data_IF_321501204208
#
_entry.id   IF_321501204208
#
_cell.length_a   1.000
_cell.length_b   1.000
_cell.length_c   1.000
_cell.angle_alpha   90.00
_cell.angle_beta   90.00
_cell.angle_gamma   90.00
#
_symmetry.space_group_name_H-M   'P 1'
#
loop_
_entity.id
_entity.type
_entity.pdbx_description
1 polymer ?
#
# COMPACT_ATOMS: atom_id res chain seq x y z
N UNK A 1 -20.68 -24.86 5.05
CA UNK A 1 -19.94 -23.66 4.13
C UNK A 1 -19.12 -22.95 4.96
N UNK A 2 -19.10 -22.55 5.83
CA UNK A 2 -18.33 -21.06 6.35
C UNK A 2 -17.01 -21.59 6.49
N UNK A 3 -16.42 -23.22 6.88
CA UNK A 3 -15.72 -23.85 6.96
C UNK A 3 -14.91 -23.75 5.57
N UNK A 4 -15.41 -24.15 4.71
CA UNK A 4 -15.15 -24.46 3.26
C UNK A 4 -14.54 -23.55 2.39
N UNK A 5 -15.09 -22.28 2.92
CA UNK A 5 -14.87 -20.36 2.47
C UNK A 5 -13.53 -20.30 3.71
N UNK A 6 -13.24 -20.65 4.10
CA UNK A 6 -11.98 -20.20 5.23
C UNK A 6 -12.48 -19.69 6.54
N UNK A 7 -13.63 -19.57 7.08
CA UNK A 7 -13.72 -18.92 8.03
C UNK A 7 -14.33 -19.66 9.37
N UNK A 8 -14.02 -19.69 10.34
CA UNK A 8 -14.23 -20.54 11.86
C UNK A 8 -15.85 -19.93 11.93
N UNK A 9 -16.52 -20.90 11.77
CA UNK A 9 -17.80 -21.23 12.98
C UNK A 9 -17.19 -20.32 14.73
N UNK A 10 -18.60 -19.84 15.09
CA UNK A 10 -18.77 -19.25 16.01
C UNK A 10 -18.99 -20.09 17.11
N UNK A 11 -20.88 -19.33 16.65
CA UNK A 11 -22.21 -19.18 17.34
C UNK A 11 -23.05 -19.31 15.99
N UNK A 12 -24.42 -19.30 16.06
CA UNK A 12 -25.61 -19.07 14.89
C UNK A 12 -25.53 -17.16 14.34
N UNK A 13 -25.30 -16.16 15.35
CA UNK A 13 -25.86 -15.17 14.86
C UNK A 13 -24.20 -14.53 14.29
N UNK A 14 -23.21 -14.59 14.93
CA UNK A 14 -22.25 -14.84 14.27
C UNK A 14 -21.57 -15.15 13.05
N UNK A 15 -21.85 -16.39 12.98
CA UNK A 15 -21.96 -17.37 11.73
C UNK A 15 -23.05 -16.94 10.82
N UNK A 16 -24.45 -16.42 11.13
CA UNK A 16 -24.84 -15.48 9.93
C UNK A 16 -24.84 -14.57 9.60
N UNK A 17 -23.62 -13.67 10.06
CA UNK A 17 -23.28 -12.18 10.04
C UNK A 17 -22.29 -13.05 8.73
N UNK A 18 -21.12 -13.32 9.14
CA UNK A 18 -20.47 -14.29 8.55
C UNK A 18 -20.54 -14.65 6.91
N UNK A 19 -21.68 -15.73 6.97
CA UNK A 19 -22.12 -16.15 5.94
C UNK A 19 -23.08 -14.82 4.72
N UNK A 20 -23.44 -13.87 5.61
CA UNK A 20 -24.08 -12.88 4.51
C UNK A 20 -22.96 -12.00 3.92
N UNK A 21 -22.22 -11.87 4.74
CA UNK A 21 -20.62 -11.19 4.19
C UNK A 21 -20.12 -11.99 3.17
N UNK A 22 -20.25 -13.31 3.39
CA UNK A 22 -19.73 -14.26 1.86
C UNK A 22 -20.73 -13.81 1.04
N UNK A 23 -22.27 -14.50 0.95
CA UNK A 23 -23.06 -14.39 0.13
C UNK A 23 -23.28 -13.37 -0.93
N UNK A 24 -23.01 -11.69 0.40
CA UNK A 24 -23.71 -10.84 -0.69
C UNK A 24 -22.42 -9.70 -0.80
N UNK A 25 -21.07 -10.06 0.23
CA UNK A 25 -19.84 -9.34 -0.16
C UNK A 25 -20.07 -8.03 1.26
N UNK A 26 -20.91 -8.66 1.53
CA UNK A 26 -21.58 -7.06 2.62
C UNK A 26 -21.44 -7.37 4.48
N UNK A 27 -20.24 -6.85 5.15
CA UNK A 27 -19.98 -7.10 6.56
C UNK A 27 -21.25 -6.87 7.36
N UNK A 28 -21.39 -7.50 8.88
CA UNK A 28 -22.80 -7.65 9.22
C UNK A 28 -21.81 -7.52 10.29
N UNK A 29 -22.58 -6.66 11.58
CA UNK A 29 -22.65 -7.06 13.52
C UNK A 29 -23.58 -7.37 13.83
N UNK A 30 -23.27 -8.19 15.16
CA UNK A 30 -24.91 -8.53 15.80
C UNK A 30 -24.06 -8.46 17.25
N UNK A 31 -25.31 -7.23 17.80
CA UNK A 31 -24.58 -7.02 19.59
C UNK A 31 -25.90 -7.30 19.89
N UNK A 32 -25.56 -7.80 21.56
CA UNK A 32 -26.39 -8.77 22.69
C UNK A 32 -26.86 -7.13 22.69
N UNK A 33 -28.33 -6.45 23.18
CA UNK A 33 -28.56 -5.50 23.13
C UNK A 33 -28.26 -5.31 24.66
N UNK A 34 -28.12 -6.56 25.67
CA UNK A 34 -28.06 -6.01 26.79
C UNK A 34 -26.77 -5.14 27.33
N UNK A 35 -26.25 -5.37 26.80
CA UNK A 35 -24.59 -4.45 26.32
C UNK A 35 -24.60 -3.15 25.74
N UNK A 36 -25.89 -2.80 24.70
CA UNK A 36 -25.90 -1.49 24.43
C UNK A 36 -26.73 -0.87 25.39
N UNK A 37 -25.75 0.52 25.73
CA UNK A 37 -26.54 1.02 26.86
C UNK A 37 -27.98 1.83 26.12
N UNK A 38 -29.02 2.09 27.40
CA UNK A 38 -30.39 2.47 26.92
C UNK A 38 -31.03 2.85 25.19
N UNK A 39 -30.31 0.89 25.04
CA UNK A 39 -30.84 0.47 23.65
C UNK A 39 -30.11 1.84 22.25
N UNK A 40 -29.82 2.34 22.56
CA UNK A 40 -29.45 3.68 22.21
C UNK A 40 -28.27 3.10 21.01
N UNK A 41 -27.90 3.22 19.47
CA UNK A 41 -26.30 3.20 18.97
C UNK A 41 -26.46 4.93 18.44
N UNK A 42 -25.38 5.17 18.65
CA UNK A 42 -24.51 6.20 17.98
C UNK A 42 -23.59 6.25 17.17
N UNK A 43 -23.70 6.55 15.72
CA UNK A 43 -22.56 6.88 14.51
C UNK A 43 -21.90 8.30 14.82
N UNK A 44 -20.70 8.58 15.66
CA UNK A 44 -19.74 9.58 15.63
C UNK A 44 -18.61 9.14 15.12
N UNK A 45 -17.65 10.44 15.72
CA UNK A 45 -16.07 10.42 15.81
C UNK A 45 -15.79 10.29 16.82
N UNK A 46 -14.99 9.54 17.61
CA UNK A 46 -14.48 9.32 18.73
C UNK A 46 -14.22 10.40 19.09
N UNK A 47 -14.02 10.09 20.31
CA UNK A 47 -13.67 11.75 21.34
C UNK A 47 -12.27 11.65 21.46
N UNK A 48 -11.40 12.67 22.09
CA UNK A 48 -9.92 13.00 22.55
C UNK A 48 -9.85 11.87 23.88
N UNK A 49 -8.74 10.98 23.67
CA UNK A 49 -8.39 9.87 24.78
C UNK A 49 -9.36 8.98 25.16
N UNK A 50 -10.61 8.65 23.73
CA UNK A 50 -11.46 7.39 23.93
C UNK A 50 -10.72 6.13 23.19
N UNK A 51 -11.15 5.08 24.38
CA UNK A 51 -10.18 3.88 24.06
C UNK A 51 -11.67 2.73 24.15
N UNK A 52 -11.17 1.64 23.34
CA UNK A 52 -12.18 0.83 23.12
C UNK A 52 -11.31 -0.97 23.10
N UNK A 53 -11.77 -1.54 23.73
CA UNK A 53 -11.55 -3.00 23.71
C UNK A 53 -11.72 -4.08 22.66
N UNK A 54 -11.44 -4.18 21.54
CA UNK A 54 -11.86 -4.48 20.55
C UNK A 54 -11.94 -6.46 20.90
N UNK A 55 -12.94 -7.12 20.21
CA UNK A 55 -12.85 -8.29 20.05
C UNK A 55 -11.50 -9.32 19.97
N UNK A 56 -10.30 -8.94 19.41
CA UNK A 56 -9.14 -9.63 19.72
C UNK A 56 -8.55 -9.76 21.34
N UNK A 57 -9.35 -9.32 21.92
CA UNK A 57 -8.86 -8.63 23.62
C UNK A 57 -7.56 -7.15 23.77
N UNK A 58 -7.16 -6.60 22.94
CA UNK A 58 -6.43 -5.32 22.51
C UNK A 58 -7.35 -4.29 22.53
N UNK A 59 -6.36 -3.48 23.88
CA UNK A 59 -7.02 -2.11 24.37
C UNK A 59 -6.89 -0.95 23.03
N UNK A 60 -7.22 -0.46 22.57
CA UNK A 60 -7.02 0.82 21.24
C UNK A 60 -7.63 1.74 21.88
N UNK A 61 -6.43 2.85 21.06
CA UNK A 61 -6.42 4.35 21.71
C UNK A 61 -6.88 4.59 20.60
N UNK A 62 -8.14 5.21 20.55
CA UNK A 62 -8.83 5.96 19.34
C UNK A 62 -8.63 7.13 19.08
N UNK A 63 -8.48 7.84 17.78
CA UNK A 63 -8.37 9.37 17.53
C UNK A 63 -9.68 10.58 17.03
N UNK A 64 -9.86 11.74 17.36
CA UNK A 64 -10.91 12.22 16.87
C UNK A 64 -11.08 11.88 15.32
N UNK A 65 -10.65 11.42 14.39
CA UNK A 65 -10.74 11.26 13.24
C UNK A 65 -11.54 9.60 12.73
N UNK A 66 -11.38 8.88 13.46
CA UNK A 66 -12.47 7.55 13.74
C UNK A 66 -13.94 7.49 13.96
N UNK A 67 -14.48 6.82 12.91
CA UNK A 67 -15.58 6.63 13.36
C UNK A 67 -15.93 5.31 14.05
N UNK A 68 -17.04 5.52 15.24
CA UNK A 68 -17.11 4.63 16.30
C UNK A 68 -18.69 4.44 16.34
N UNK A 69 -19.26 2.94 16.07
CA UNK A 69 -20.83 3.08 16.93
C UNK A 69 -20.84 2.97 18.09
N UNK A 70 -21.73 3.74 18.98
CA UNK A 70 -21.21 3.92 20.08
C UNK A 70 -22.55 4.05 21.01
N UNK A 71 -22.64 2.86 22.16
CA UNK A 71 -23.93 3.60 22.54
C UNK A 71 -24.29 4.70 23.47
N UNK A 72 -25.10 5.08 24.34
CA UNK A 72 -25.28 6.42 25.21
C UNK A 72 -24.21 6.90 25.98
N UNK A 73 -23.20 5.75 26.20
CA UNK A 73 -21.87 6.08 26.92
C UNK A 73 -20.71 5.93 26.46
N UNK A 74 -20.37 4.79 25.86
CA UNK A 74 -19.32 4.53 25.23
C UNK A 74 -19.27 4.17 23.87
N UNK A 75 -18.09 3.74 23.22
CA UNK A 75 -18.08 2.78 21.47
C UNK A 75 -18.10 1.37 21.90
N UNK A 76 -19.14 1.11 21.19
CA UNK A 76 -19.41 -0.37 21.13
C UNK A 76 -18.57 -1.19 20.04
N UNK A 77 -18.18 -0.40 18.76
CA UNK A 77 -17.26 -0.51 17.64
C UNK A 77 -16.32 0.10 17.38
N UNK A 78 -15.59 0.25 16.24
CA UNK A 78 -15.00 0.68 15.28
C UNK A 78 -15.35 0.72 13.82
N UNK A 79 -16.26 1.24 13.42
CA UNK A 79 -17.10 1.34 12.41
C UNK A 79 -16.12 0.91 11.21
N UNK A 80 -17.14 -0.40 10.78
CA UNK A 80 -16.23 -0.50 9.39
C UNK A 80 -15.17 -1.83 9.72
N UNK A 81 -14.58 -1.72 11.30
CA UNK A 81 -13.08 -2.43 11.55
C UNK A 81 -13.48 -3.50 12.19
N UNK A 82 -13.60 -3.35 13.45
CA UNK A 82 -13.74 -4.44 14.61
C UNK A 82 -14.80 -4.05 15.32
N UNK A 83 -15.61 -4.91 16.33
CA UNK A 83 -16.74 -4.78 17.14
C UNK A 83 -15.89 -4.76 18.23
N UNK A 84 -16.76 -4.38 19.43
CA UNK A 84 -16.43 -4.43 20.56
C UNK A 84 -16.09 -5.62 21.43
N UNK A 85 -15.45 -6.04 22.44
CA UNK A 85 -15.37 -6.93 22.80
C UNK A 85 -16.67 -7.48 23.78
N UNK A 86 -17.05 -6.31 24.96
CA UNK A 86 -18.46 -6.71 25.54
C UNK A 86 -19.89 -6.71 25.12
N UNK A 87 -20.46 -5.94 23.60
CA UNK A 87 -21.12 -6.16 22.85
C UNK A 87 -21.52 -7.11 22.20
N UNK A 88 -20.50 -7.99 22.36
CA UNK A 88 -20.40 -9.35 21.47
C UNK A 88 -21.64 -10.44 21.92
N UNK A 89 -21.86 -11.36 20.88
CA UNK A 89 -23.05 -12.34 21.18
C UNK A 89 -22.37 -13.88 22.84
N UNK A 90 -23.29 -13.66 23.28
CA UNK A 90 -22.64 -15.06 24.23
C UNK A 90 -23.38 -15.94 24.19
N UNK A 91 -23.48 -16.94 25.27
CA UNK A 91 -24.24 -17.90 25.25
C UNK A 91 -25.34 -18.02 25.66
N UNK A 92 -25.67 -17.06 26.38
CA UNK A 92 -26.92 -16.56 27.23
C UNK A 92 -27.63 -15.07 26.53
N UNK A 93 -27.31 -14.47 25.30
CA UNK A 93 -27.91 -13.78 24.75
C UNK A 93 -29.45 -14.04 24.03
N UNK A 94 -30.28 -13.27 24.84
CA UNK A 94 -31.34 -13.50 24.51
C UNK A 94 -32.15 -12.55 23.20
N UNK A 95 -31.24 -11.37 23.24
CA UNK A 95 -32.21 -10.14 22.30
C UNK A 95 -30.59 -9.52 21.56
N UNK A 96 -30.62 -9.42 20.16
CA UNK A 96 -29.66 -9.59 19.20
C UNK A 96 -30.26 -8.66 18.41
N UNK A 97 -29.45 -7.19 18.17
CA UNK A 97 -29.61 -6.26 17.28
C UNK A 97 -28.33 -6.56 15.87
N UNK A 98 -28.93 -6.59 14.52
CA UNK A 98 -27.91 -6.49 13.49
C UNK A 98 -27.60 -5.09 13.14
N UNK A 99 -26.79 -4.82 13.05
CA UNK A 99 -26.06 -3.86 11.95
C UNK A 99 -26.05 -4.20 10.69
N UNK A 100 -26.65 -3.68 9.45
CA UNK A 100 -26.42 -3.69 8.17
C UNK A 100 -25.77 -2.23 7.59
N UNK A 101 -24.36 -1.83 7.59
CA UNK A 101 -24.63 -0.28 7.07
C UNK A 101 -23.19 -0.48 6.21
N UNK A 102 -22.78 0.96 5.72
CA UNK A 102 -22.11 1.49 4.70
C UNK A 102 -21.42 2.26 5.42
N UNK A 103 -19.88 2.67 5.30
CA UNK A 103 -19.39 3.52 6.08
C UNK A 103 -18.31 3.89 4.70
N UNK A 104 -17.44 5.56 4.85
CA UNK A 104 -16.63 5.91 4.11
C UNK A 104 -15.55 4.93 4.29
N UNK A 105 -15.36 4.74 2.54
CA UNK A 105 -14.34 3.50 2.43
C UNK A 105 -13.00 4.36 2.77
N UNK A 106 -12.06 5.38 2.83
CA UNK A 106 -11.58 6.25 3.38
C UNK A 106 -11.10 6.35 4.84
N UNK A 107 -12.45 6.92 5.39
CA UNK A 107 -12.15 6.55 6.49
C UNK A 107 -12.07 5.40 7.63
N UNK A 108 -12.57 4.18 6.95
CA UNK A 108 -11.99 3.03 7.50
C UNK A 108 -10.88 2.25 7.08
N UNK A 109 -10.36 2.99 5.66
CA UNK A 109 -8.88 2.65 5.08
C UNK A 109 -7.91 3.20 6.44
N UNK A 110 -8.41 4.64 6.62
CA UNK A 110 -7.49 5.38 7.73
C UNK A 110 -7.32 4.99 8.92
N UNK A 111 -8.54 4.06 9.65
CA UNK A 111 -8.72 3.85 11.13
C UNK A 111 -7.75 2.14 11.03
N UNK A 112 -8.28 1.53 10.18
CA UNK A 112 -7.99 0.49 10.06
C UNK A 112 -6.17 -0.05 9.74
N UNK A 113 -5.69 1.22 9.26
CA UNK A 113 -4.41 1.45 9.26
C UNK A 113 -3.78 2.04 10.40
N UNK A 114 -4.19 2.68 10.77
CA UNK A 114 -3.94 3.51 12.57
C UNK A 114 -3.70 2.75 13.40
N UNK A 115 -4.85 1.95 13.34
CA UNK A 115 -5.16 0.69 14.73
C UNK A 115 -4.38 -0.55 14.30
N UNK A 116 -3.51 -0.37 13.21
CA UNK A 116 -2.49 -1.86 12.99
C UNK A 116 -3.67 -2.91 12.23
N UNK A 117 -4.93 -3.00 12.47
CA UNK A 117 -5.49 -3.34 12.25
C UNK A 117 -5.96 -4.07 10.26
N UNK A 118 -6.09 -5.10 9.87
CA UNK A 118 -6.66 -5.26 8.58
C UNK A 118 -7.52 -6.56 8.80
N UNK A 119 -9.11 -6.81 8.75
CA UNK A 119 -9.80 -7.46 8.64
C UNK A 119 -10.74 -7.87 7.53
N UNK A 120 -11.31 -8.59 7.62
CA UNK A 120 -12.61 -9.21 6.44
C UNK A 120 -13.42 -7.86 6.09
N UNK A 121 -14.05 -7.32 7.43
CA UNK A 121 -14.78 -6.44 7.04
C UNK A 121 -13.96 -4.90 6.60
N UNK A 122 -12.75 -4.60 7.30
CA UNK A 122 -11.96 -3.39 6.58
C UNK A 122 -11.61 -3.51 5.25
N UNK A 123 -11.37 -4.69 4.62
CA UNK A 123 -11.01 -5.08 3.61
C UNK A 123 -12.37 -4.55 2.10
N UNK A 124 -13.29 -5.16 2.43
CA UNK A 124 -14.38 -4.33 2.26
C UNK A 124 -14.47 -3.53 1.84
N UNK A 125 -14.99 -2.58 3.00
CA UNK A 125 -15.23 -1.12 3.09
C UNK A 125 -14.55 -0.46 2.74
N UNK A 126 -12.99 -0.65 3.05
CA UNK A 126 -12.09 0.49 2.05
C UNK A 126 -12.12 0.32 0.59
N UNK A 127 -13.27 -0.42 -0.31
CA UNK A 127 -12.88 -0.43 -1.31
C UNK A 127 -14.47 0.43 -2.07
N UNK A 128 -15.13 0.97 -1.19
CA UNK A 128 -16.90 0.84 -0.83
C UNK A 128 -17.56 0.11 -1.57
N UNK A 129 -18.68 -0.08 -0.62
CA UNK A 129 -20.11 -0.95 -0.73
C UNK A 129 -21.07 -0.02 -1.17
N UNK A 130 -22.07 -0.62 -2.01
CA UNK A 130 -23.22 -0.13 -2.92
C UNK A 130 -24.42 0.29 -0.93
N UNK A 131 -24.76 1.07 -0.92
CA UNK A 131 -25.61 1.14 0.68
C UNK A 131 -26.73 0.67 0.42
N UNK A 132 -27.41 0.17 -1.06
CA UNK A 132 -28.49 -0.04 -1.53
C UNK A 132 -28.68 -1.56 -1.15
N UNK A 133 -27.50 -2.46 -0.49
CA UNK A 133 -27.40 -3.88 0.08
C UNK A 133 -27.45 -3.93 1.21
N UNK A 134 -27.34 -2.74 1.82
CA UNK A 134 -27.52 -2.91 3.18
C UNK A 134 -28.95 -3.73 3.60
N UNK A 135 -30.06 -3.65 2.86
CA UNK A 135 -31.29 -4.00 3.15
C UNK A 135 -31.61 -5.07 2.81
N UNK A 136 -31.15 -5.44 1.57
CA UNK A 136 -30.54 -7.08 1.63
C UNK A 136 -30.41 -7.96 2.16
N UNK A 137 -29.17 -7.31 2.67
CA UNK A 137 -28.24 -7.99 3.54
C UNK A 137 -29.09 -8.81 4.96
N UNK A 138 -29.67 -7.68 5.36
CA UNK A 138 -30.16 -7.46 6.59
C UNK A 138 -31.55 -8.57 6.40
N UNK A 139 -32.31 -8.54 5.43
CA UNK A 139 -33.45 -9.22 5.56
C UNK A 139 -32.77 -10.72 5.06
N UNK A 140 -31.96 -11.29 4.01
CA UNK A 140 -31.05 -12.43 4.40
C UNK A 140 -30.88 -12.96 5.54
N UNK A 141 -30.05 -12.49 6.36
CA UNK A 141 -29.76 -12.58 7.68
C UNK A 141 -31.43 -12.78 8.85
N UNK A 142 -32.12 -11.95 8.67
CA UNK A 142 -33.55 -12.64 9.39
C UNK A 142 -33.84 -14.04 8.92
N UNK A 143 -34.04 -13.89 6.98
CA UNK A 143 -34.48 -15.23 7.01
C UNK A 143 -33.42 -16.49 7.52
N UNK A 144 -32.14 -16.10 7.55
CA UNK A 144 -31.85 -17.05 8.34
C UNK A 144 -31.79 -17.98 9.62
N UNK A 145 -32.21 -16.72 9.87
CA UNK A 145 -32.38 -16.60 11.71
C UNK A 145 -34.15 -17.58 11.68
N UNK A 146 -35.02 -17.32 11.01
CA UNK A 146 -35.87 -17.93 10.74
C UNK A 146 -35.69 -19.51 10.14
N UNK A 147 -35.16 -19.95 9.05
CA UNK A 147 -34.55 -21.09 8.54
C UNK A 147 -33.87 -22.07 9.29
N UNK A 148 -33.20 -21.21 10.16
CA UNK A 148 -32.42 -22.16 11.60
C UNK A 148 -32.78 -22.38 12.53
N UNK A 149 -34.05 -21.57 12.88
CA UNK A 149 -34.78 -21.83 14.21
C UNK A 149 -33.63 -20.90 15.57
N UNK A 150 -32.83 -20.17 14.97
CA UNK A 150 -32.07 -19.11 15.70
C UNK A 150 -32.88 -18.69 16.65
N UNK A 151 -34.05 -17.70 16.36
CA UNK A 151 -34.37 -16.52 16.74
C UNK A 151 -36.02 -16.38 16.08
N UNK A 152 -36.68 -15.74 17.04
CA UNK A 152 -37.92 -14.78 16.35
C UNK A 152 -37.62 -13.57 15.68
N UNK A 153 -37.85 -13.39 14.50
CA UNK A 153 -37.48 -11.88 13.96
C UNK A 153 -38.76 -10.70 14.62
N UNK A 154 -38.22 -9.87 15.29
CA UNK A 154 -39.26 -8.40 15.01
C UNK A 154 -39.06 -7.73 14.02
N UNK A 155 -40.19 -7.71 13.22
CA UNK A 155 -40.52 -7.10 12.30
C UNK A 155 -40.34 -5.30 12.09
N UNK A 156 -39.36 -5.24 12.52
CA UNK A 156 -39.07 -3.45 12.79
C UNK A 156 -37.62 -3.39 13.00
N UNK A 157 -37.37 -2.23 11.95
CA UNK A 157 -35.93 -2.15 11.83
C UNK A 157 -36.00 -0.38 11.40
N UNK A 158 -34.85 -0.01 11.55
CA UNK A 158 -34.67 1.70 11.65
C UNK A 158 -33.31 2.10 10.51
N UNK A 159 -33.72 2.72 9.65
CA UNK A 159 -33.29 2.69 8.45
C UNK A 159 -32.74 4.36 7.91
N UNK A 160 -31.48 4.67 8.16
CA UNK A 160 -31.12 6.09 8.09
C UNK A 160 -29.93 5.82 6.73
N UNK A 161 -30.61 6.80 6.11
CA UNK A 161 -29.88 6.56 4.47
C UNK A 161 -29.49 8.19 4.77
N UNK A 162 -28.26 8.56 3.97
CA UNK A 162 -27.60 10.26 3.88
C UNK A 162 -27.00 10.07 2.72
N UNK A 163 -26.98 9.23 2.53
CA UNK A 163 -25.75 8.69 1.17
C UNK A 163 -27.13 9.70 0.02
N UNK A 164 -26.16 10.18 -1.49
CA UNK A 164 -27.04 10.77 -3.06
C UNK A 164 -27.32 9.67 -3.36
N UNK A 165 -28.72 9.63 -3.53
CA UNK A 165 -29.28 8.38 -4.21
C UNK A 165 -29.42 8.55 -5.93
N UNK A 166 -28.86 9.50 -6.38
CA UNK A 166 -28.67 10.01 -7.61
C UNK A 166 -27.66 8.95 -8.54
N UNK A 167 -28.10 8.47 -9.02
CA UNK A 167 -27.42 7.34 -10.01
C UNK A 167 -26.63 7.93 -10.79
N UNK A 168 -24.75 7.76 -10.77
CA UNK A 168 -23.99 7.47 -11.36
C UNK A 168 -23.72 7.62 -12.83
N UNK A 169 -23.48 8.44 -13.64
CA UNK A 169 -24.03 8.98 -14.98
C UNK A 169 -22.33 9.23 -15.96
N UNK A 170 -22.68 8.08 -16.96
CA UNK A 170 -21.07 9.05 -17.57
C UNK A 170 -21.67 8.80 -19.43
N UNK A 171 -20.93 9.84 -19.82
CA UNK A 171 -21.64 9.94 -21.28
C UNK A 171 -21.40 9.24 -22.00
N UNK A 172 -22.36 8.16 -23.28
CA UNK A 172 -21.87 7.44 -23.98
C UNK A 172 -21.30 7.65 -25.19
N UNK A 173 -20.35 7.81 -25.67
CA UNK A 173 -19.82 7.94 -26.69
C UNK A 173 -18.70 6.72 -27.49
N UNK A 174 -19.90 5.75 -28.39
CA UNK A 174 -19.29 4.46 -29.07
C UNK A 174 -18.01 4.93 -29.78
N UNK A 175 -17.98 6.49 -30.74
CA UNK A 175 -16.86 6.59 -31.48
C UNK A 175 -15.92 6.60 -30.81
N UNK A 176 -15.65 7.72 -29.41
CA UNK A 176 -14.62 7.28 -28.22
C UNK A 176 -13.83 6.11 -27.95
N UNK A 177 -15.32 5.59 -27.48
CA UNK A 177 -14.83 4.27 -27.09
C UNK A 177 -13.77 3.59 -28.15
N UNK A 178 -14.44 3.17 -29.44
CA UNK A 178 -13.38 2.53 -30.47
C UNK A 178 -12.60 3.05 -30.71
N UNK A 179 -12.21 4.96 -30.64
CA UNK A 179 -10.96 5.30 -30.86
C UNK A 179 -9.93 4.84 -29.74
N UNK A 180 -10.50 4.78 -28.49
CA UNK A 180 -9.63 4.57 -27.29
C UNK A 180 -8.88 2.96 -27.14
N UNK A 181 -10.15 2.56 -27.70
CA UNK A 181 -9.81 0.97 -27.75
C UNK A 181 -8.59 0.12 -29.51
N UNK A 182 -8.70 1.29 -29.97
CA UNK A 182 -8.38 0.82 -31.56
C UNK A 182 -9.29 -0.32 -32.41
N UNK A 183 -10.58 -0.21 -31.88
CA UNK A 183 -11.57 -1.16 -32.57
C UNK A 183 -12.53 -0.55 -33.11
N UNK A 184 -13.17 -1.09 -33.66
CA UNK A 184 -14.21 -0.77 -34.74
C UNK A 184 -15.81 -1.79 -33.88
N UNK A 185 -15.85 -2.00 -32.62
CA UNK A 185 -17.18 -2.29 -32.07
C UNK A 185 -18.61 -1.50 -32.49
N UNK A 186 -19.40 -2.41 -33.31
CA UNK A 186 -21.19 -1.99 -33.33
C UNK A 186 -21.64 -0.99 -32.01
N UNK A 187 -22.28 0.07 -32.28
CA UNK A 187 -22.90 0.44 -30.79
C UNK A 187 -24.25 -0.16 -30.48
N UNK A 188 -24.71 -1.00 -31.25
CA UNK A 188 -25.27 -1.94 -30.80
C UNK A 188 -25.07 -3.47 -30.03
N UNK A 189 -23.55 -3.74 -30.17
CA UNK A 189 -22.81 -4.74 -29.56
C UNK A 189 -22.46 -3.45 -28.18
N UNK A 190 -21.99 -2.70 -28.18
CA UNK A 190 -21.45 -2.22 -27.03
C UNK A 190 -22.95 -1.80 -25.80
N UNK A 191 -24.11 -1.85 -26.66
CA UNK A 191 -25.44 -1.12 -25.63
C UNK A 191 -25.42 -3.13 -25.33
N UNK A 192 -25.31 -4.05 -26.25
CA UNK A 192 -25.42 -5.45 -25.64
C UNK A 192 -25.04 -5.46 -24.40
N UNK A 193 -23.47 -5.23 -24.36
CA UNK A 193 -22.69 -5.89 -23.30
C UNK A 193 -22.87 -4.83 -21.84
N UNK A 194 -23.04 -3.80 -21.83
CA UNK A 194 -23.64 -3.07 -21.00
C UNK A 194 -24.65 -3.27 -20.31
N UNK A 195 -25.61 -3.33 -21.34
CA UNK A 195 -26.99 -4.25 -20.67
C UNK A 195 -26.73 -5.25 -20.19
N UNK A 196 -26.13 -6.54 -20.36
CA UNK A 196 -25.84 -7.67 -19.83
C UNK A 196 -25.18 -7.43 -18.71
N UNK A 197 -24.58 -6.38 -18.26
CA UNK A 197 -23.46 -6.11 -16.91
C UNK A 197 -24.54 -4.85 -15.87
N UNK A 198 -25.82 -4.91 -16.41
CA UNK A 198 -26.84 -4.31 -15.96
C UNK A 198 -26.74 -2.93 -15.65
N UNK A 199 -26.13 -2.32 -16.79
CA UNK A 199 -26.15 -0.82 -17.48
C UNK A 199 -27.03 -0.71 -17.75
N UNK A 200 -27.75 0.74 -17.91
CA UNK A 200 -28.57 1.19 -19.07
C UNK A 200 -27.92 2.64 -19.38
N UNK A 201 -28.63 2.61 -20.85
CA UNK A 201 -28.88 3.52 -21.80
C UNK A 201 -29.93 4.72 -21.63
N UNK A 202 -29.65 5.69 -21.14
CA UNK A 202 -30.18 6.69 -21.08
C UNK A 202 -30.34 8.21 -21.89
N UNK A 203 -30.53 8.60 -22.36
CA UNK A 203 -30.55 9.92 -23.08
C UNK A 203 -28.70 10.51 -23.57
N UNK A 204 -28.16 9.67 -24.02
CA UNK A 204 -26.64 9.82 -24.26
C UNK A 204 -25.64 8.86 -23.56
N UNK A 205 -26.22 8.57 -21.92
CA UNK A 205 -25.69 8.32 -20.91
C UNK A 205 -25.77 7.32 -20.44
N UNK A 206 -24.33 6.61 -19.97
CA UNK A 206 -24.38 5.00 -19.30
C UNK A 206 -24.64 5.51 -17.82
N UNK A 207 -26.00 4.79 -17.05
CA UNK A 207 -26.30 5.08 -15.62
C UNK A 207 -25.81 3.77 -15.20
N UNK A 208 -24.82 3.70 -14.46
CA UNK A 208 -24.09 2.65 -13.47
C UNK A 208 -25.12 2.11 -12.64
N UNK A 209 -25.19 0.90 -12.40
CA UNK A 209 -25.70 0.10 -11.28
C UNK A 209 -25.03 0.38 -10.39
N UNK A 210 -26.11 0.66 -8.72
CA UNK A 210 -25.47 1.26 -7.61
C UNK A 210 -24.20 0.24 -7.31
N UNK A 211 -24.27 -1.50 -7.65
CA UNK A 211 -23.17 -1.84 -6.83
C UNK A 211 -21.84 -1.63 -7.95
N UNK A 212 -21.85 -1.03 -8.72
CA UNK A 212 -20.55 -0.43 -9.55
C UNK A 212 -20.13 0.71 -9.39
N UNK A 213 -19.11 0.79 -7.89
CA UNK A 213 -18.60 2.11 -7.51
C UNK A 213 -17.35 2.61 -7.97
N UNK A 214 -17.24 2.09 -8.65
CA UNK A 214 -15.96 1.76 -9.45
C UNK A 214 -16.00 3.02 -10.82
N UNK A 215 -17.02 3.04 -11.57
CA UNK A 215 -17.40 3.67 -12.88
C UNK A 215 -17.79 4.88 -12.76
N UNK A 216 -16.73 5.77 -13.20
CA UNK A 216 -16.77 6.96 -12.93
C UNK A 216 -16.51 8.03 -13.93
N UNK A 217 -15.75 7.64 -14.91
CA UNK A 217 -15.14 8.02 -16.36
C UNK A 217 -15.63 7.25 -17.42
N UNK A 218 -15.79 7.53 -19.01
CA UNK A 218 -15.31 6.89 -20.28
C UNK A 218 -14.52 5.96 -20.38
N UNK A 219 -13.44 5.60 -19.65
CA UNK A 219 -12.25 4.73 -19.70
C UNK A 219 -12.84 3.55 -19.16
N UNK A 220 -13.84 3.78 -17.78
CA UNK A 220 -13.96 3.07 -16.79
C UNK A 220 -15.46 1.72 -17.95
N UNK A 221 -16.17 2.88 -18.48
CA UNK A 221 -17.40 2.39 -19.66
C UNK A 221 -16.39 1.11 -20.47
N UNK A 222 -15.56 2.29 -21.00
CA UNK A 222 -14.71 1.06 -22.14
C UNK A 222 -13.90 -0.25 -21.98
N UNK A 223 -13.51 -0.10 -20.63
CA UNK A 223 -13.11 -0.91 -20.07
C UNK A 223 -14.34 -1.94 -19.98
N UNK A 224 -15.48 -1.91 -20.14
CA UNK A 224 -16.38 -2.55 -19.59
C UNK A 224 -16.58 -3.30 -21.06
N UNK A 225 -17.04 -2.62 -21.94
CA UNK A 225 -16.63 -3.19 -23.20
C UNK A 225 -15.83 -3.76 -24.19
N UNK A 226 -14.87 -3.54 -23.72
CA UNK A 226 -13.41 -3.88 -23.70
C UNK A 226 -13.64 -5.59 -23.35
N UNK A 227 -13.85 -5.56 -22.37
CA UNK A 227 -13.55 -7.44 -21.26
C UNK A 227 -14.73 -7.67 -22.19
N UNK A 228 -15.76 -7.10 -22.18
CA UNK A 228 -17.07 -8.25 -23.07
C UNK A 228 -16.59 -8.85 -24.40
N UNK A 229 -16.47 -7.76 -25.00
CA UNK A 229 -15.46 -7.93 -26.39
C UNK A 229 -14.51 -9.14 -26.25
N UNK A 230 -13.75 -8.77 -25.61
CA UNK A 230 -12.76 -9.77 -25.19
C UNK A 230 -11.22 -9.05 -25.79
N UNK A 231 -10.36 -8.66 -24.82
CA UNK A 231 -8.88 -8.61 -25.35
C UNK A 231 -8.47 -9.17 -26.34
N UNK A 232 -8.76 -10.51 -26.57
CA UNK A 232 -7.36 -11.64 -27.44
C UNK A 232 -8.27 -10.90 -28.74
N UNK A 233 -9.12 -9.96 -28.77
CA UNK A 233 -9.78 -9.37 -30.36
C UNK A 233 -9.03 -8.52 -30.68
N UNK A 234 -8.24 -7.18 -29.56
CA UNK A 234 -8.09 -5.90 -29.82
C UNK A 234 -6.43 -6.63 -30.33
N UNK A 235 -6.21 -5.63 -31.72
CA UNK A 235 -4.89 -6.04 -32.40
C UNK A 235 -3.87 -5.21 -31.49
N UNK A 236 -2.59 -6.26 -31.56
CA UNK A 236 -1.71 -5.56 -30.85
C UNK A 236 -1.45 -5.03 -31.69
N UNK A 237 -0.60 -3.48 -31.16
CA UNK A 237 -0.09 -1.91 -32.27
C UNK A 237 1.36 -2.13 -31.60
N UNK A 238 2.39 -1.84 -32.72
CA UNK A 238 3.56 -0.93 -32.42
C UNK A 238 3.42 0.40 -32.64
N UNK A 239 3.79 0.51 -31.10
CA UNK A 239 3.94 2.35 -31.11
C UNK A 239 5.11 2.82 -31.93
N UNK A 240 4.11 3.77 -32.90
CA UNK A 240 4.60 4.42 -34.27
C UNK A 240 5.33 5.80 -34.10
N UNK A 241 6.34 6.36 -33.89
CA UNK A 241 6.90 7.67 -33.52
C UNK A 241 8.58 7.53 -34.26
N UNK A 242 8.98 8.75 -34.27
CA UNK A 242 10.59 9.36 -33.88
C UNK A 242 10.75 9.21 -32.44
N UNK A 243 11.13 7.80 -32.24
CA UNK A 243 11.70 7.62 -30.89
C UNK A 243 13.28 7.96 -31.10
N UNK A 244 13.34 9.32 -30.96
CA UNK A 244 15.20 10.16 -30.51
C UNK A 244 15.51 9.42 -29.24
N UNK A 245 15.99 8.10 -29.25
CA UNK A 245 16.92 8.02 -27.66
C UNK A 245 18.00 8.32 -27.96
N UNK A 246 17.97 9.37 -27.00
CA UNK A 246 19.60 9.72 -26.92
C UNK A 246 19.58 10.16 -24.92
N UNK A 247 21.00 9.39 -25.10
CA UNK A 247 21.13 9.92 -23.49
C UNK A 247 20.75 11.64 -23.40
N UNK A 248 20.78 12.10 -22.07
CA UNK A 248 20.90 13.08 -21.54
C UNK A 248 22.27 13.43 -21.05
N UNK A 249 22.76 14.60 -21.05
CA UNK A 249 24.38 14.82 -20.38
C UNK A 249 24.77 14.44 -19.38
N UNK A 250 23.84 14.15 -18.38
CA UNK A 250 24.27 13.40 -16.73
C UNK A 250 24.68 11.94 -17.23
N UNK A 251 23.28 11.26 -17.89
CA UNK A 251 23.58 9.90 -18.51
C UNK A 251 24.95 9.64 -19.30
N UNK A 252 25.37 10.58 -20.26
CA UNK A 252 26.33 10.81 -20.98
C UNK A 252 28.11 10.75 -19.69
N UNK A 253 27.71 11.66 -18.83
CA UNK A 253 28.60 11.82 -17.49
C UNK A 253 28.98 10.98 -16.98
N UNK A 254 27.62 10.05 -16.76
CA UNK A 254 27.76 9.11 -15.80
C UNK A 254 27.92 7.74 -16.43
N UNK A 255 28.06 7.33 -17.66
CA UNK A 255 28.62 6.72 -18.06
C UNK A 255 29.90 6.32 -18.67
N UNK A 256 30.31 8.07 -19.06
CA UNK A 256 31.84 8.14 -18.82
C UNK A 256 32.77 7.73 -17.66
N UNK A 257 32.02 7.98 -16.20
CA UNK A 257 32.91 7.94 -15.31
C UNK A 257 32.79 6.05 -14.82
N UNK A 258 31.53 5.66 -15.34
CA UNK A 258 31.72 3.60 -15.11
C UNK A 258 32.30 3.27 -16.50
N UNK A 259 32.58 3.88 -17.48
CA UNK A 259 33.44 3.45 -18.53
C UNK A 259 34.80 3.62 -17.78
N UNK A 260 35.27 4.77 -17.39
CA UNK A 260 36.78 4.89 -16.69
C UNK A 260 37.01 4.42 -15.71
N UNK A 261 36.43 3.83 -14.91
CA UNK A 261 36.55 3.23 -13.81
C UNK A 261 36.79 1.01 -14.49
N UNK A 262 35.83 1.04 -14.96
CA UNK A 262 36.23 -0.52 -15.42
C UNK A 262 37.64 -0.72 -16.71
N UNK A 263 37.82 0.37 -17.51
CA UNK A 263 39.22 0.56 -18.31
C UNK A 263 40.34 0.76 -17.35
N UNK A 264 40.13 1.00 -15.65
CA UNK A 264 40.91 1.17 -15.55
C UNK A 264 41.26 -0.65 -14.09
N UNK A 265 40.19 -1.32 -14.06
CA UNK A 265 40.33 -2.68 -14.03
C UNK A 265 39.84 -2.47 -12.77
N UNK A 266 38.63 -1.81 -12.36
CA UNK A 266 37.78 -1.91 -11.50
C UNK A 266 36.34 -2.70 -11.51
N UNK A 267 36.09 -3.58 -10.76
CA UNK A 267 34.29 -3.61 -10.80
C UNK A 267 33.27 -2.82 -10.55
N UNK A 268 32.37 -2.96 -11.05
CA UNK A 268 31.19 -2.28 -10.67
C UNK A 268 30.23 -3.15 -9.60
N UNK A 269 30.16 -2.40 -8.61
CA UNK A 269 29.67 -3.37 -7.53
C UNK A 269 27.68 -2.07 -7.14
N UNK A 270 27.22 -2.92 -6.76
CA UNK A 270 25.99 -2.13 -6.56
C UNK A 270 25.27 -2.55 -4.91
N UNK A 271 25.39 -2.19 -4.23
CA UNK A 271 24.86 -2.30 -2.62
C UNK A 271 23.74 -2.07 -2.13
N UNK A 272 23.03 -2.42 -0.91
CA UNK A 272 21.66 -1.73 -0.49
C UNK A 272 22.12 -0.44 0.31
N UNK A 273 21.31 0.53 -0.04
CA UNK A 273 21.11 1.73 0.32
C UNK A 273 21.06 1.89 2.05
N UNK A 274 20.14 0.85 2.55
CA UNK A 274 20.24 0.60 3.82
C UNK A 274 21.16 -0.51 4.46
N UNK A 275 21.23 0.05 5.51
CA UNK A 275 22.78 -0.69 6.26
C UNK A 275 22.18 -0.74 7.75
N UNK A 276 23.51 -1.35 8.90
CA UNK A 276 23.20 -1.44 10.06
C UNK A 276 23.98 -0.03 10.88
N UNK A 277 23.61 0.75 11.65
CA UNK A 277 24.49 1.56 12.87
C UNK A 277 25.35 0.71 13.23
N UNK A 278 25.92 -0.62 13.28
CA UNK A 278 27.34 -0.68 13.98
C UNK A 278 28.40 -0.75 12.50
N UNK A 279 27.78 -0.33 11.32
CA UNK A 279 28.63 -0.54 10.25
C UNK A 279 29.73 0.87 10.23
N UNK A 280 28.77 1.79 11.06
CA UNK A 280 30.12 3.44 11.50
C UNK A 280 30.95 2.70 12.92
N UNK A 281 30.99 2.10 13.15
CA UNK A 281 31.69 1.35 14.62
C UNK A 281 33.13 0.70 13.35
N UNK A 282 32.78 -0.38 12.59
CA UNK A 282 33.27 -0.89 11.61
C UNK A 282 34.41 0.16 10.91
N UNK A 283 33.88 1.04 10.90
CA UNK A 283 34.86 1.71 10.03
C UNK A 283 35.55 2.77 11.09
N UNK A 284 35.63 2.58 12.34
CA UNK A 284 36.21 3.22 13.38
C UNK A 284 35.68 5.11 13.02
N UNK A 285 34.34 5.04 12.68
CA UNK A 285 33.96 6.61 12.84
C UNK A 285 33.34 7.60 14.04
N UNK A 286 34.11 8.54 14.36
CA UNK A 286 33.71 9.32 15.62
C UNK A 286 32.53 9.21 16.06
N UNK A 287 32.65 8.95 17.53
CA UNK A 287 31.32 8.87 18.02
C UNK A 287 30.19 10.31 17.62
N UNK A 288 31.04 11.35 17.69
CA UNK A 288 30.64 12.71 17.51
C UNK A 288 30.45 13.09 15.66
N UNK A 289 30.28 12.14 15.09
CA UNK A 289 30.41 12.26 13.80
C UNK A 289 29.01 12.90 12.75
N UNK A 290 28.78 13.88 12.17
CA UNK A 290 27.86 14.18 12.31
C UNK A 290 27.19 13.06 10.71
N UNK A 291 27.76 11.88 10.36
CA UNK A 291 27.33 11.21 9.35
C UNK A 291 26.93 9.94 10.29
N UNK A 292 26.81 10.16 11.50
CA UNK A 292 25.88 9.04 12.37
C UNK A 292 24.31 9.41 12.20
N UNK A 293 24.05 10.83 12.02
CA UNK A 293 22.84 11.02 11.93
C UNK A 293 22.26 10.28 10.62
N UNK A 294 21.42 9.69 10.99
CA UNK A 294 20.82 8.65 9.73
C UNK A 294 19.51 8.71 9.73
N UNK A 295 18.88 8.52 8.39
CA UNK A 295 17.33 8.28 8.06
C UNK A 295 17.09 7.02 8.89
N UNK A 296 15.97 6.76 9.56
CA UNK A 296 15.93 5.68 10.39
C UNK A 296 14.55 4.95 9.73
N UNK A 297 14.48 3.83 9.00
CA UNK A 297 13.38 3.20 8.80
C UNK A 297 12.11 2.89 9.09
N UNK A 298 10.94 2.94 9.69
CA UNK A 298 10.06 3.07 10.19
C UNK A 298 9.71 1.71 10.41
N UNK A 299 10.28 0.55 9.29
CA UNK A 299 9.61 -0.93 9.62
C UNK A 299 10.38 -1.64 9.00
N UNK A 300 12.06 -1.68 9.02
CA UNK A 300 13.05 -2.40 8.90
C UNK A 300 12.80 -3.81 8.83
N UNK A 301 13.47 -4.44 7.48
CA UNK A 301 13.32 -5.82 7.66
C UNK A 301 13.92 -6.43 8.94
N UNK A 302 14.98 -5.49 9.57
CA UNK A 302 15.70 -6.31 10.52
C UNK A 302 16.94 -5.04 11.00
N UNK A 303 17.74 -5.36 11.96
CA UNK A 303 18.67 -4.03 12.65
C UNK A 303 19.54 -4.33 11.69
N UNK A 304 20.38 -4.93 10.63
CA UNK A 304 21.43 -4.74 9.45
C UNK A 304 21.04 -3.96 8.38
N UNK A 305 19.36 -3.47 8.43
CA UNK A 305 18.83 -2.58 7.25
C UNK A 305 17.72 -1.44 7.94
N UNK A 306 18.32 -0.98 8.98
CA UNK A 306 17.49 -0.66 9.84
C UNK A 306 17.58 0.99 9.40
N UNK A 307 18.88 1.33 8.73
CA UNK A 307 19.08 3.17 8.37
C UNK A 307 19.57 2.58 7.65
N UNK A 308 19.20 4.47 6.45
CA UNK A 308 19.88 4.64 5.13
C UNK A 308 21.18 5.50 5.54
N UNK A 309 21.99 4.75 4.56
CA UNK A 309 23.97 4.94 4.35
C UNK A 309 24.13 6.93 4.16
N UNK A 310 24.75 7.28 5.36
CA UNK A 310 24.84 8.71 5.64
C UNK A 310 26.62 8.64 4.44
N UNK A 311 26.86 7.82 3.79
CA UNK A 311 28.60 7.19 3.05
C UNK A 311 28.57 6.03 2.93
N UNK A 312 29.06 5.80 1.74
CA UNK A 312 29.18 4.72 1.23
C UNK A 312 30.18 3.71 1.22
N UNK A 313 31.19 4.11 2.36
CA UNK A 313 32.59 3.08 2.55
C UNK A 313 32.05 2.10 3.12
N UNK A 314 31.38 2.29 4.15
CA UNK A 314 31.02 1.18 5.03
C UNK A 314 30.25 -0.15 3.94
N UNK A 315 29.69 -0.05 3.02
CA UNK A 315 29.00 -0.81 1.80
C UNK A 315 30.50 -1.42 1.19
N UNK A 316 31.42 -0.24 0.77
CA UNK A 316 32.49 -0.97 -0.13
C UNK A 316 33.54 -2.00 0.67
N UNK A 317 33.29 -1.23 2.06
CA UNK A 317 34.40 -2.08 2.79
C UNK A 317 33.79 -3.22 3.16
N UNK A 318 32.68 -3.68 3.13
CA UNK A 318 32.06 -4.71 4.16
C UNK A 318 32.39 -6.24 2.09
N UNK A 319 31.93 -5.27 1.09
CA UNK A 319 32.34 -6.69 -0.18
C UNK A 319 33.75 -6.69 -0.33
N UNK A 320 34.69 -5.90 0.18
CA UNK A 320 35.89 -5.95 0.33
C UNK A 320 36.57 -7.05 0.87
N UNK A 321 35.94 -7.26 2.69
CA UNK A 321 36.22 -8.21 3.22
C UNK A 321 35.63 -9.22 3.10
N UNK A 322 34.15 -9.37 2.51
CA UNK A 322 33.40 -10.20 1.96
C UNK A 322 34.13 -11.46 1.38
N UNK A 323 34.86 -10.74 0.37
CA UNK A 323 35.93 -11.22 -0.77
C UNK A 323 37.42 -11.96 -0.35
N UNK A 324 37.47 -10.75 1.02
CA UNK A 324 39.02 -11.56 1.73
C UNK A 324 38.90 -12.78 2.34
N UNK A 325 37.53 -12.71 3.03
CA UNK A 325 37.12 -13.83 3.81
C UNK A 325 36.97 -14.97 2.72
N UNK A 326 36.57 -14.95 1.49
CA UNK A 326 36.06 -15.95 0.83
C UNK A 326 38.08 -16.28 -0.28
N UNK A 327 38.80 -15.77 0.53
CA UNK A 327 40.28 -16.19 -0.03
C UNK A 327 40.87 -15.61 -1.35
N UNK A 328 39.96 -15.10 -2.11
CA UNK A 328 40.12 -13.94 -2.86
C UNK A 328 41.40 -13.79 -3.40
N UNK A 329 42.36 -13.26 -4.15
CA UNK A 329 43.52 -13.02 -4.16
C UNK A 329 43.95 -11.20 -3.70
N UNK A 330 43.13 -10.91 -4.45
CA UNK A 330 42.59 -9.62 -5.25
C UNK A 330 41.34 -9.32 -5.47
N UNK A 331 41.13 -7.69 -5.19
CA UNK A 331 39.21 -7.18 -5.34
C UNK A 331 39.65 -5.72 -5.56
N UNK A 332 39.23 -5.78 -6.50
CA UNK A 332 39.22 -4.09 -7.27
C UNK A 332 37.96 -3.65 -7.75
N UNK A 333 36.98 -2.67 -6.68
CA UNK A 333 35.75 -2.95 -7.22
C UNK A 333 35.29 -0.84 -6.27
N UNK A 334 33.93 -0.68 -7.24
CA UNK A 334 33.78 1.14 -7.29
C UNK A 334 32.13 0.54 -7.53
N UNK A 335 31.17 1.51 -6.47
CA UNK A 335 29.89 1.82 -6.34
C UNK A 335 29.44 2.87 -7.16
N UNK A 336 28.81 3.43 -7.91
CA UNK A 336 28.13 4.97 -7.85
C UNK A 336 26.90 4.23 -7.23
N UNK A 337 26.59 5.91 -6.17
CA UNK A 337 25.34 5.26 -5.22
C UNK A 337 24.95 6.75 -4.48
N UNK A 338 23.93 6.67 -4.06
CA UNK A 338 23.15 7.82 -3.50
C UNK A 338 23.97 7.86 -1.78
N UNK A 339 23.74 8.89 -0.98
CA UNK A 339 23.97 8.58 0.35
C UNK A 339 22.86 9.75 0.81
N UNK A 340 22.38 9.68 2.21
CA UNK A 340 20.94 10.04 2.52
C UNK A 340 21.35 10.65 3.54
N UNK A 341 21.59 12.39 3.54
CA UNK A 341 22.15 12.86 4.66
C UNK A 341 20.50 13.71 4.94
N UNK A 342 20.16 13.67 6.44
CA UNK A 342 18.76 14.39 7.05
C UNK A 342 19.08 15.56 6.94
N UNK A 343 17.86 16.62 6.43
CA UNK A 343 17.93 17.84 6.75
C UNK A 343 17.08 18.49 7.81
N UNK A 344 17.66 19.03 8.72
CA UNK A 344 16.71 19.47 9.64
C UNK A 344 15.87 20.31 9.33
N UNK A 345 14.23 20.00 10.01
CA UNK A 345 12.95 20.35 9.67
C UNK A 345 12.64 19.62 8.15
N UNK A 346 13.33 19.13 7.53
CA UNK A 346 12.67 18.97 6.36
C UNK A 346 12.20 17.08 6.76
N UNK A 347 11.04 16.32 5.83
CA UNK A 347 10.75 14.98 5.98
C UNK A 347 11.82 14.17 4.98
N UNK A 348 12.40 14.49 3.63
CA UNK A 348 12.81 14.04 3.48
C UNK A 348 14.45 14.29 2.85
N UNK A 349 15.59 13.41 2.82
CA UNK A 349 17.22 13.81 3.22
C UNK A 349 17.50 14.56 1.88
N UNK A 350 19.22 15.08 1.91
CA UNK A 350 19.22 15.22 0.38
C UNK A 350 19.95 14.13 0.36
N UNK A 351 20.13 13.65 -1.01
CA UNK A 351 20.49 12.40 -1.99
C UNK A 351 21.67 12.83 -2.44
N UNK A 352 23.01 13.02 -2.17
CA UNK A 352 24.10 13.49 -3.31
C UNK A 352 24.71 11.99 -3.72
N UNK A 353 24.84 12.23 -5.21
CA UNK A 353 25.13 10.82 -5.41
C UNK A 353 27.08 10.91 -5.00
N UNK A 354 27.52 9.91 -5.01
CA UNK A 354 28.65 9.42 -5.07
C UNK A 354 29.50 8.48 -5.23
N UNK A 355 31.14 8.24 -6.06
CA UNK A 355 31.83 7.44 -6.27
C UNK A 355 32.67 7.19 -5.05
N UNK A 356 32.18 5.91 -4.88
CA UNK A 356 32.98 4.91 -4.00
C UNK A 356 33.86 4.04 -4.56
N UNK A 357 35.26 3.66 -4.26
CA UNK A 357 35.97 2.53 -4.69
C UNK A 357 36.68 1.81 -3.75
N UNK A 358 37.13 1.02 -3.84
CA UNK A 358 38.62 0.62 -2.69
C UNK A 358 38.92 -0.91 -3.58
N UNK A 359 39.73 -1.20 -3.02
CA UNK A 359 40.94 -2.51 -3.77
C UNK A 359 41.55 -3.40 -2.34
N UNK A 360 41.87 -4.62 -2.60
CA UNK A 360 42.42 -5.20 -1.99
C UNK A 360 44.01 -5.56 -2.87
N UNK A 361 45.01 -6.28 -2.53
CA UNK A 361 45.76 -7.28 -3.40
C UNK A 361 46.78 -7.71 -2.24
N UNK A 362 46.54 -9.39 -2.34
CA UNK A 362 47.36 -9.94 -0.97
C UNK A 362 48.92 -10.73 -1.68
N UNK A 363 49.41 -10.29 -2.88
CA UNK A 363 50.53 -10.36 -3.74
C UNK A 363 51.15 -9.15 -3.89
N UNK A 364 50.91 -7.88 -4.07
CA UNK A 364 51.13 -6.50 -4.28
C UNK A 364 50.77 -5.20 -3.15
N UNK A 365 51.85 -5.26 -2.45
CA UNK A 365 51.07 -4.32 -1.00
C UNK A 365 50.34 -2.93 -1.38
N UNK A 366 49.40 -3.07 -1.88
CA UNK A 366 48.26 -1.55 -2.17
C UNK A 366 49.12 -0.95 -0.95
N UNK A 367 49.50 0.34 -1.70
CA UNK A 367 49.42 1.80 -0.70
C UNK A 367 48.46 3.31 -1.12
N UNK A 368 49.12 4.38 -0.54
CA UNK A 368 48.56 5.41 -0.69
C UNK A 368 48.74 5.73 -2.28
N UNK A 369 49.82 5.57 -2.98
CA UNK A 369 50.10 5.69 -4.57
C UNK A 369 49.29 5.14 -5.42
N UNK A 370 48.78 4.04 -5.09
CA UNK A 370 47.78 3.43 -5.98
C UNK A 370 46.61 3.57 -5.95
N UNK A 371 45.74 4.57 -5.24
CA UNK A 371 44.71 5.04 -5.08
C UNK A 371 44.96 6.13 -5.01
N UNK A 372 46.04 7.08 -5.04
CA UNK A 372 46.05 8.23 -5.78
C UNK A 372 46.09 8.33 -7.27
N UNK A 373 46.68 7.30 -7.82
CA UNK A 373 46.72 6.81 -9.14
C UNK A 373 45.38 6.68 -10.14
N UNK A 374 44.51 5.77 -9.48
CA UNK A 374 43.26 5.64 -9.56
C UNK A 374 42.36 7.08 -9.94
N UNK A 375 42.75 7.78 -8.50
CA UNK A 375 42.08 8.94 -8.39
C UNK A 375 42.51 9.96 -9.71
N UNK A 376 43.93 10.19 -9.81
CA UNK A 376 44.15 11.05 -10.61
C UNK A 376 43.95 10.66 -12.42
N UNK A 377 43.98 8.97 -12.70
CA UNK A 377 43.68 8.68 -13.80
C UNK A 377 42.15 9.39 -13.82
N UNK A 378 40.87 8.84 -13.28
CA UNK A 378 40.03 9.53 -13.64
C UNK A 378 39.63 10.48 -13.73
N UNK A 379 40.23 11.65 -12.85
CA UNK A 379 40.25 13.01 -13.24
C UNK A 379 40.61 13.28 -14.68
N UNK A 380 41.54 12.50 -14.64
CA UNK A 380 42.67 12.84 -16.29
C UNK A 380 41.10 12.40 -17.45
N UNK A 381 40.52 11.56 -17.45
CA UNK A 381 39.67 11.19 -18.17
C UNK A 381 38.51 11.54 -17.73
N UNK A 382 38.10 12.79 -16.91
CA UNK A 382 36.92 13.49 -16.80
C UNK A 382 37.20 14.97 -17.27
N UNK A 383 38.61 14.99 -17.59
CA UNK A 383 39.10 16.40 -18.56
C UNK A 383 39.59 17.41 -16.96
N UNK A 384 39.68 16.94 -16.13
CA UNK A 384 40.23 17.73 -15.00
C UNK A 384 41.70 18.16 -15.08
N UNK A 385 41.76 19.58 -15.14
CA UNK A 385 42.95 20.26 -15.28
C UNK A 385 43.86 21.07 -13.78
N UNK A 386 45.00 20.79 -13.50
CA UNK A 386 45.37 21.31 -12.82
C UNK A 386 44.95 21.37 -11.19
N UNK A 387 45.00 19.42 -11.17
CA UNK A 387 44.64 18.77 -9.87
C UNK A 387 45.72 18.70 -8.62
N UNK A 388 45.57 19.40 -7.75
CA UNK A 388 46.63 19.44 -6.55
C UNK A 388 45.81 18.77 -5.24
N UNK A 389 47.01 18.17 -4.52
CA UNK A 389 46.93 16.64 -3.65
C UNK A 389 47.03 17.88 -2.19
N UNK A 390 46.79 18.05 -1.48
CA UNK A 390 47.21 18.03 0.09
C UNK A 390 46.82 17.27 1.34
N UNK A 391 47.71 17.38 2.15
CA UNK A 391 47.24 16.41 3.14
C UNK A 391 46.12 16.61 4.13
N UNK A 392 45.30 15.87 4.45
CA UNK A 392 44.22 16.45 5.62
C UNK A 392 44.71 16.78 6.51
N UNK A 393 44.34 18.28 7.25
CA UNK A 393 44.41 18.17 8.56
C UNK A 393 43.20 17.61 9.23
N UNK A 394 43.74 17.11 9.95
CA UNK A 394 42.48 16.09 11.26
C UNK A 394 41.51 17.33 11.83
#
# INVERSE_FOLDING_TARGET
>A
RLRASGVRPINNFVDITNYVMLEYGRPMHAFDLRYVKDASINIRNAKAGETITTLDGEVRELSEEMLVIADAEKPVAVAGVMGGEYSGIMDDTTTVVFESACFDGASVRTTAKKLGMRTDASARYEKGLDPHECYEALMRAFQLVEELGAGEVVKTYIDENYEDETPKTVDFDPEWINRFLGTEIPESDMVEYLTRLGFEIKDGKVVSPWYRVDIACKADVAEEVARLYGYNKIPNTIVRGVAQAKLTEAQKFDRHIQRSMLAMGLNEISTFSFISPKYFDKINLPADSKLRKTVVITNPLGEDTSVMRTTIIPSVCEVLARNYSYRNPECYIFERGNEYIPVEGEVLPNEPERLGFGFYDTETKADFYDIKGFVEGLLSKLGAQKVEFEKATA
#
